data_IF_458414964752
#
_entry.id   IF_458414964752
#
_cell.length_a   1.000
_cell.length_b   1.000
_cell.length_c   1.000
_cell.angle_alpha   90.00
_cell.angle_beta   90.00
_cell.angle_gamma   90.00
#
_symmetry.space_group_name_H-M   'P 1'
#
loop_
_entity.id
_entity.type
_entity.pdbx_description
1 polymer ?
#
# COMPACT_ATOMS: atom_id res chain seq x y z
N UNK A 1 -19.56 -1.38 19.14
CA UNK A 1 -18.53 -1.06 18.21
C UNK A 1 -17.47 -1.92 17.91
N UNK A 2 -17.64 -2.41 17.06
CA UNK A 2 -16.29 -3.31 16.50
C UNK A 2 -15.05 -2.61 16.19
N UNK A 3 -13.68 -2.92 17.09
CA UNK A 3 -12.77 -2.27 16.69
C UNK A 3 -12.14 -2.81 15.77
N UNK A 4 -12.15 -2.11 14.74
CA UNK A 4 -11.18 -1.96 13.28
C UNK A 4 -9.70 -2.19 13.85
N UNK A 5 -9.49 -3.14 13.99
CA UNK A 5 -7.96 -3.34 13.84
C UNK A 5 -6.59 -2.54 13.16
N UNK A 6 -6.02 -1.82 13.19
CA UNK A 6 -5.25 -1.50 12.15
C UNK A 6 -3.54 -1.74 11.80
N UNK A 7 -3.28 -1.71 10.86
CA UNK A 7 -1.74 -2.52 10.91
C UNK A 7 -1.24 -1.33 9.91
N UNK A 8 0.13 -1.54 9.60
CA UNK A 8 1.04 -0.94 8.59
C UNK A 8 1.24 -1.46 7.19
N UNK A 9 1.20 -0.63 6.97
CA UNK A 9 2.00 -1.25 5.03
C UNK A 9 2.71 -0.08 4.81
N UNK A 10 4.29 -0.61 4.16
CA UNK A 10 4.83 -0.10 3.31
C UNK A 10 4.78 -0.02 2.06
N UNK A 11 5.34 1.29 1.51
CA UNK A 11 5.46 1.24 -0.38
C UNK A 11 6.57 1.52 -0.53
N UNK A 12 6.82 0.99 -1.79
CA UNK A 12 7.75 1.42 -2.61
C UNK A 12 7.74 0.85 -3.97
N UNK A 13 8.80 2.26 -4.88
CA UNK A 13 8.64 1.56 -6.60
C UNK A 13 9.68 0.43 -6.63
N UNK A 14 8.81 -0.84 -7.52
CA UNK A 14 9.53 -1.45 -8.34
C UNK A 14 10.51 -0.67 -9.34
N UNK A 15 12.01 -0.83 -8.79
CA UNK A 15 12.88 -0.19 -10.02
C UNK A 15 12.57 -0.44 -11.32
N UNK A 16 12.73 0.46 -12.38
CA UNK A 16 12.05 0.50 -13.79
C UNK A 16 11.07 0.45 -14.49
N UNK A 17 10.06 0.67 -13.10
CA UNK A 17 8.48 0.44 -13.38
C UNK A 17 8.06 2.43 -12.94
N UNK A 18 7.08 2.12 -13.88
CA UNK A 18 6.35 3.49 -13.43
C UNK A 18 5.00 3.29 -13.01
N UNK A 19 4.24 1.75 -12.58
CA UNK A 19 3.01 1.41 -11.81
C UNK A 19 2.95 -0.03 -11.55
N UNK A 20 4.37 -0.27 -11.02
CA UNK A 20 4.38 -1.39 -10.02
C UNK A 20 4.92 -1.19 -8.44
N UNK A 21 4.74 -1.23 -7.52
CA UNK A 21 4.69 -1.44 -6.46
C UNK A 21 5.38 -2.61 -5.39
N UNK A 22 6.47 -2.09 -4.84
CA UNK A 22 6.72 -3.55 -3.71
C UNK A 22 5.99 -2.72 -2.41
N UNK A 23 5.09 -3.81 -1.94
CA UNK A 23 4.62 -3.52 -0.65
C UNK A 23 4.87 -4.83 0.16
N UNK A 24 5.31 -4.40 1.73
CA UNK A 24 5.36 -5.26 2.18
C UNK A 24 3.80 -4.76 3.48
N UNK A 25 3.48 -5.76 4.16
CA UNK A 25 2.30 -5.91 5.05
C UNK A 25 2.69 -7.05 6.27
N UNK A 26 1.62 -7.18 7.32
CA UNK A 26 2.52 -8.42 8.41
C UNK A 26 2.10 -9.45 7.82
N UNK A 27 1.67 -9.55 6.52
CA UNK A 27 1.37 -10.46 6.02
C UNK A 27 2.08 -11.03 5.11
N UNK A 28 3.18 -10.36 4.48
CA UNK A 28 4.03 -10.60 3.97
C UNK A 28 4.41 -9.21 2.78
N UNK A 29 5.54 -9.67 1.37
CA UNK A 29 5.97 -9.21 0.66
C UNK A 29 5.06 -9.34 -0.71
N UNK A 30 4.63 -8.33 -1.45
CA UNK A 30 3.81 -8.62 -2.57
C UNK A 30 4.27 -7.43 -3.73
N UNK A 31 3.56 -7.54 -5.17
CA UNK A 31 4.01 -6.69 -5.90
C UNK A 31 2.65 -6.17 -6.45
N UNK A 32 2.48 -4.88 -6.18
CA UNK A 32 0.98 -4.32 -6.51
C UNK A 32 1.06 -3.58 -7.78
N UNK A 33 0.03 -3.60 -8.48
CA UNK A 33 -0.45 -2.23 -9.28
C UNK A 33 -0.18 -0.89 -8.86
N UNK A 34 0.38 0.52 -9.30
CA UNK A 34 -0.13 1.48 -8.52
C UNK A 34 -1.61 1.74 -8.62
N UNK A 35 -2.47 1.33 -9.50
CA UNK A 35 -3.92 1.58 -10.10
C UNK A 35 -4.45 0.38 -8.89
N UNK A 36 -4.12 -0.48 -8.11
CA UNK A 36 -4.44 -1.40 -6.71
C UNK A 36 -4.24 -0.66 -5.67
N UNK A 37 -3.02 0.06 -5.57
CA UNK A 37 -2.99 0.73 -4.34
C UNK A 37 -3.45 2.28 -4.23
N UNK A 38 -3.54 2.92 -5.56
CA UNK A 38 -4.39 3.80 -5.27
C UNK A 38 -5.89 3.78 -5.00
N UNK A 39 -6.31 2.72 -5.22
CA UNK A 39 -7.94 2.14 -4.68
C UNK A 39 -7.69 1.72 -3.58
N UNK A 40 -6.98 1.40 -2.93
CA UNK A 40 -7.01 0.67 -1.21
C UNK A 40 -6.29 1.64 -0.14
N UNK A 41 -5.43 2.64 -0.52
CA UNK A 41 -4.37 3.60 -0.43
C UNK A 41 -4.90 4.99 -0.28
N UNK A 42 -5.36 5.16 -1.37
CA UNK A 42 -5.88 6.23 -1.71
C UNK A 42 -5.10 7.05 -2.62
N UNK A 43 -5.48 8.44 -2.86
CA UNK A 43 -5.03 9.19 -3.90
C UNK A 43 -3.88 9.66 -3.10
N UNK A 44 -3.93 10.29 -2.00
CA UNK A 44 -2.87 11.02 -1.08
C UNK A 44 -1.72 10.38 -1.03
N UNK A 45 -2.29 9.03 -0.59
CA UNK A 45 -1.06 7.85 -0.48
C UNK A 45 0.05 7.54 -1.55
N UNK A 46 -0.33 7.64 -2.74
CA UNK A 46 -0.42 7.66 -4.18
C UNK A 46 0.59 8.58 -4.10
N UNK A 47 0.33 10.28 -4.07
CA UNK A 47 1.35 11.48 -3.87
C UNK A 47 2.10 11.47 -3.34
N UNK A 48 2.13 10.99 -1.67
CA UNK A 48 3.58 10.95 -1.25
C UNK A 48 4.66 10.33 -1.24
N UNK A 49 4.00 9.05 -2.15
CA UNK A 49 4.42 7.90 -2.69
C UNK A 49 5.71 8.52 -3.93
N UNK A 50 4.89 9.58 -4.68
CA UNK A 50 5.83 9.85 -5.77
C UNK A 50 6.56 11.08 -5.20
N UNK A 51 6.19 11.72 -4.60
CA UNK A 51 7.04 12.71 -3.64
C UNK A 51 8.37 12.15 -3.04
N UNK A 52 8.14 10.86 -2.23
CA UNK A 52 9.03 10.32 -1.41
C UNK A 52 9.89 9.33 -1.79
N UNK A 53 9.36 8.60 -2.86
CA UNK A 53 9.87 6.99 -3.49
C UNK A 53 9.80 6.18 -2.52
N UNK A 54 9.27 5.97 -1.13
CA UNK A 54 8.73 5.08 -0.32
C UNK A 54 7.61 5.81 0.56
N UNK A 55 6.52 5.06 1.58
CA UNK A 55 5.85 5.63 2.21
C UNK A 55 5.43 4.55 2.84
N UNK A 56 4.86 4.72 3.94
CA UNK A 56 4.36 3.84 5.34
C UNK A 56 3.00 4.31 5.79
N UNK A 57 2.18 3.74 5.19
CA UNK A 57 0.73 3.93 5.48
C UNK A 57 -0.23 2.82 6.84
N UNK A 58 -1.20 3.33 7.84
CA UNK A 58 -1.92 2.79 8.54
C UNK A 58 -3.42 2.00 7.70
N UNK A 59 -3.49 1.18 7.55
CA UNK A 59 -4.69 1.21 7.11
C UNK A 59 -5.63 0.00 7.83
N UNK A 60 -6.99 -0.04 7.94
CA UNK A 60 -8.05 -1.52 8.64
C UNK A 60 -7.32 -2.89 7.97
N UNK A 61 -7.06 -3.63 8.72
CA UNK A 61 -6.78 -4.84 8.31
C UNK A 61 -7.63 -5.98 6.85
N UNK A 62 -8.67 -5.53 7.02
CA UNK A 62 -9.21 -5.93 6.06
C UNK A 62 -9.34 -4.97 4.63
N UNK A 63 -8.40 -3.75 4.94
CA UNK A 63 -8.06 -3.03 3.99
C UNK A 63 -6.69 -3.59 3.05
N UNK A 64 -5.49 -4.03 4.35
CA UNK A 64 -4.56 -4.57 3.53
C UNK A 64 -4.56 -5.83 3.15
N UNK A 65 -5.58 -6.67 3.26
CA UNK A 65 -5.84 -7.94 2.41
C UNK A 65 -6.26 -7.69 0.99
N UNK A 66 -7.35 -7.00 0.84
CA UNK A 66 -7.38 -6.68 -0.18
C UNK A 66 -6.71 -6.23 -1.23
N UNK A 67 -5.56 -5.14 -0.92
CA UNK A 67 -4.11 -4.69 -1.19
C UNK A 67 -3.47 -6.00 -2.00
N UNK A 68 -3.29 -7.00 -1.25
CA UNK A 68 -2.18 -8.34 -1.38
C UNK A 68 -3.24 -9.35 -2.05
N UNK A 69 -4.31 -9.12 -2.15
CA UNK A 69 -5.35 -10.28 -2.88
C UNK A 69 -5.14 -10.24 -4.63
#
# INVERSE_FOLDING_TARGET
MKRTSTSTCSARWVPGTSNRLYVETPEGRSVVSLERFEQVCGRQATHDLYLRGAITVELPENLLRNLVA
#
